data_IF_444118324543
#
_entry.id   IF_444118324543
#
_cell.length_a   1.000
_cell.length_b   1.000
_cell.length_c   1.000
_cell.angle_alpha   90.00
_cell.angle_beta   90.00
_cell.angle_gamma   90.00
#
_symmetry.space_group_name_H-M   'P 1'
#
loop_
_entity.id
_entity.type
_entity.pdbx_description
1 polymer ?
#
# COMPACT_ATOMS: atom_id res chain seq x y z
N UNK A 1 52.66 -30.48 37.39
CA UNK A 1 51.57 -30.56 36.63
C UNK A 1 50.90 -29.21 36.33
N UNK A 2 51.74 -28.85 35.17
CA UNK A 2 51.08 -27.45 34.70
C UNK A 2 50.01 -27.08 33.50
N UNK A 3 48.77 -27.28 34.08
CA UNK A 3 47.62 -27.53 32.88
C UNK A 3 47.92 -26.21 31.93
N UNK A 4 48.02 -26.32 30.50
CA UNK A 4 48.24 -24.61 29.80
C UNK A 4 46.30 -24.67 29.40
N UNK A 5 45.61 -23.78 29.81
CA UNK A 5 44.44 -23.52 28.94
C UNK A 5 44.49 -22.41 27.76
N UNK A 6 44.25 -23.14 26.65
CA UNK A 6 44.44 -22.28 25.22
C UNK A 6 42.79 -21.99 25.47
N UNK A 7 42.64 -20.71 25.20
CA UNK A 7 41.49 -19.59 25.02
C UNK A 7 41.62 -19.81 23.52
N UNK A 8 40.03 -20.27 23.03
CA UNK A 8 40.04 -20.48 21.66
C UNK A 8 38.84 -19.39 21.62
N UNK A 9 39.47 -18.09 21.01
CA UNK A 9 38.44 -17.10 20.39
C UNK A 9 37.97 -17.35 19.42
N UNK A 10 36.94 -17.69 19.43
CA UNK A 10 35.57 -17.90 18.23
C UNK A 10 35.45 -16.60 17.50
N UNK A 11 35.94 -16.13 16.31
CA UNK A 11 35.25 -15.20 15.56
C UNK A 11 34.33 -15.29 15.23
N UNK A 12 33.71 -14.39 15.33
CA UNK A 12 31.86 -14.28 15.20
C UNK A 12 31.96 -13.36 13.83
N UNK A 13 31.99 -13.99 12.38
CA UNK A 13 31.64 -13.32 11.10
C UNK A 13 30.77 -13.06 11.49
N UNK A 14 30.07 -11.60 11.63
CA UNK A 14 28.56 -10.92 11.40
C UNK A 14 28.85 -11.12 9.74
N UNK A 15 28.09 -12.04 9.29
CA UNK A 15 27.87 -12.05 7.66
C UNK A 15 27.00 -10.92 7.77
N UNK A 16 27.00 -9.59 7.16
CA UNK A 16 26.01 -8.72 6.61
C UNK A 16 25.12 -9.39 5.30
N UNK A 17 24.28 -10.22 5.77
CA UNK A 17 23.16 -10.98 5.20
C UNK A 17 22.67 -9.45 3.80
N UNK A 18 23.08 -9.37 3.16
CA UNK A 18 22.15 -8.27 2.40
C UNK A 18 20.66 -8.69 1.98
N UNK A 19 19.81 -7.68 2.52
CA UNK A 19 18.20 -7.91 2.25
C UNK A 19 18.45 -8.33 0.96
N UNK A 20 18.42 -9.58 0.35
CA UNK A 20 18.08 -10.17 -0.72
C UNK A 20 16.47 -9.32 -1.08
N UNK A 21 16.32 -9.71 -3.06
CA UNK A 21 15.29 -8.73 -3.41
C UNK A 21 14.34 -9.54 -3.20
N UNK A 22 14.32 -10.53 -2.38
CA UNK A 22 13.15 -11.84 -2.46
C UNK A 22 12.30 -11.24 -1.35
N UNK A 23 12.69 -10.54 0.00
CA UNK A 23 12.12 -9.72 0.73
C UNK A 23 11.01 -8.52 0.82
N UNK A 24 10.97 -8.29 -0.43
CA UNK A 24 10.59 -6.98 -0.50
C UNK A 24 8.88 -7.72 -0.96
N UNK A 25 8.19 -7.32 -0.14
CA UNK A 25 6.04 -7.12 -0.39
C UNK A 25 5.69 -6.19 -1.59
N UNK A 26 5.44 -7.63 -2.80
CA UNK A 26 4.65 -7.10 -4.13
C UNK A 26 3.38 -6.84 -4.06
N UNK A 27 3.18 -5.19 -3.62
CA UNK A 27 1.55 -4.68 -3.92
C UNK A 27 0.90 -4.69 -4.86
N UNK A 28 0.12 -5.27 -5.12
CA UNK A 28 -0.80 -4.59 -6.65
C UNK A 28 -1.89 -3.21 -6.62
N UNK A 29 -1.11 -2.43 -7.16
CA UNK A 29 -2.17 -1.07 -7.23
C UNK A 29 -3.25 -1.06 -8.03
N UNK A 30 -3.98 -1.03 -7.04
CA UNK A 30 -5.71 -0.96 -7.43
C UNK A 30 -5.76 -2.27 -7.99
N UNK A 31 -5.02 -3.39 -7.80
CA UNK A 31 -5.07 -4.82 -7.91
C UNK A 31 -4.37 -4.92 -9.29
N UNK A 32 -4.68 -5.52 -10.22
CA UNK A 32 -3.67 -5.67 -11.18
C UNK A 32 -4.04 -5.00 -12.37
N UNK A 33 -3.74 -3.58 -11.83
CA UNK A 33 -4.37 -2.12 -12.82
C UNK A 33 -3.87 -1.92 -14.13
N UNK A 34 -2.64 -2.41 -14.26
CA UNK A 34 -2.09 -2.45 -16.18
C UNK A 34 -2.85 -3.79 -16.93
N UNK A 35 -3.50 -4.30 -16.25
CA UNK A 35 -3.78 -5.68 -16.95
C UNK A 35 -5.62 -5.80 -16.74
N UNK A 36 -6.28 -5.14 -16.13
CA UNK A 36 -7.81 -5.55 -15.33
C UNK A 36 -7.91 -3.63 -14.99
N UNK A 37 -9.32 -3.45 -14.80
CA UNK A 37 -9.29 -2.68 -14.27
C UNK A 37 -9.37 -1.72 -13.20
N UNK A 38 -8.97 -0.70 -13.05
CA UNK A 38 -8.11 0.00 -11.49
C UNK A 38 -9.41 -0.67 -10.41
N UNK A 39 -9.46 -0.96 -9.19
CA UNK A 39 -10.67 -0.99 -8.00
C UNK A 39 -11.83 -1.39 -8.32
N UNK A 40 -11.54 -2.54 -9.08
CA UNK A 40 -12.89 -3.96 -9.36
C UNK A 40 -12.17 -5.07 -8.50
N UNK A 41 -13.05 -5.81 -8.24
CA UNK A 41 -12.99 -7.17 -8.47
C UNK A 41 -12.00 -8.27 -9.43
N UNK A 42 -12.67 -8.01 -10.98
CA UNK A 42 -11.43 -8.57 -11.66
C UNK A 42 -10.28 -7.90 -11.47
N UNK A 43 -9.70 -6.91 -11.06
CA UNK A 43 -8.06 -6.62 -10.88
C UNK A 43 -7.52 -7.08 -10.12
N UNK A 44 -8.46 -7.10 -8.61
CA UNK A 44 -7.94 -7.01 -7.26
C UNK A 44 -8.02 -9.25 -7.57
N UNK A 45 -8.94 -10.16 -7.89
CA UNK A 45 -8.44 -11.23 -8.00
C UNK A 45 -7.33 -11.74 -8.80
N UNK A 46 -6.81 -10.65 -9.97
CA UNK A 46 -6.20 -10.87 -11.32
C UNK A 46 -4.91 -10.51 -10.13
N UNK A 47 -4.65 -9.93 -9.44
CA UNK A 47 -3.71 -9.69 -8.57
C UNK A 47 -3.01 -10.37 -7.62
N UNK A 48 -4.21 -11.39 -6.60
CA UNK A 48 -3.85 -12.60 -6.20
C UNK A 48 -3.49 -13.98 -6.93
N UNK A 49 -3.86 -13.52 -8.38
CA UNK A 49 -3.58 -15.15 -9.59
C UNK A 49 -1.87 -14.28 -10.17
N UNK A 50 -1.58 -12.93 -10.45
CA UNK A 50 -0.65 -12.90 -10.27
C UNK A 50 0.36 -13.12 -9.36
N UNK A 51 0.06 -13.70 -8.08
CA UNK A 51 0.78 -14.03 -7.21
C UNK A 51 1.14 -12.69 -6.20
N UNK A 52 0.76 -11.53 -6.48
CA UNK A 52 1.36 -10.35 -5.49
C UNK A 52 1.30 -10.83 -3.92
N UNK A 53 1.72 -10.09 -2.94
CA UNK A 53 1.85 -10.49 -1.51
C UNK A 53 0.89 -9.71 -0.89
N UNK A 54 0.43 -8.64 -1.40
CA UNK A 54 -0.97 -8.00 -0.69
C UNK A 54 -1.38 -7.36 -1.95
N UNK A 55 -2.69 -6.95 -2.31
CA UNK A 55 -3.27 -5.67 -2.89
C UNK A 55 -3.81 -4.48 -2.41
N UNK A 56 -3.65 -3.56 -2.92
CA UNK A 56 -3.99 -2.04 -2.73
C UNK A 56 -4.99 -1.37 -3.32
N UNK A 57 -5.78 -1.24 -2.40
CA UNK A 57 -7.55 -0.52 -3.10
C UNK A 57 -7.80 0.72 -2.75
N UNK A 58 -8.60 2.02 -3.43
CA UNK A 58 -8.45 3.39 -3.14
C UNK A 58 -10.24 3.02 -2.59
N UNK A 59 -10.65 3.61 -1.29
CA UNK A 59 -12.23 3.55 -1.21
C UNK A 59 -12.74 4.58 -0.66
N UNK A 60 -14.44 5.05 -1.02
CA UNK A 60 -15.25 6.61 -0.38
C UNK A 60 -15.90 5.61 0.18
N UNK A 61 -17.02 6.72 0.73
CA UNK A 61 -18.00 6.34 1.35
C UNK A 61 -19.33 6.96 0.28
N UNK A 62 -20.06 6.12 0.13
CA UNK A 62 -21.13 6.27 -0.96
C UNK A 62 -22.20 7.19 -0.21
N UNK A 63 -23.31 8.07 -0.59
CA UNK A 63 -23.90 8.71 0.03
C UNK A 63 -25.06 8.15 1.52
N UNK A 64 -25.08 6.79 0.97
CA UNK A 64 -25.50 5.63 1.91
C UNK A 64 -25.04 4.89 2.91
N UNK A 65 -23.83 5.35 2.75
CA UNK A 65 -23.12 5.04 3.69
C UNK A 65 -22.25 3.67 3.86
N UNK A 66 -21.71 3.20 2.12
CA UNK A 66 -21.36 2.12 1.80
C UNK A 66 -19.82 2.46 1.88
N UNK A 67 -19.18 1.54 1.51
CA UNK A 67 -17.42 1.50 1.52
C UNK A 67 -17.63 1.03 0.48
N UNK A 68 -16.81 1.91 -1.07
CA UNK A 68 -17.17 1.28 -2.10
C UNK A 68 -15.99 1.65 -2.81
N UNK A 69 -15.01 0.84 -3.80
CA UNK A 69 -13.95 1.01 -4.69
C UNK A 69 -13.81 2.07 -5.41
N UNK A 70 -13.13 3.14 -5.21
CA UNK A 70 -13.04 4.28 -6.48
C UNK A 70 -11.92 5.13 -6.01
N UNK A 71 -11.06 5.46 -7.02
CA UNK A 71 -9.79 6.28 -7.15
C UNK A 71 -10.09 7.71 -6.86
N UNK A 72 -10.91 8.63 -7.86
CA UNK A 72 -11.28 9.63 -7.83
C UNK A 72 -12.46 10.25 -7.08
N UNK A 73 -12.37 11.73 -6.88
CA UNK A 73 -13.82 12.02 -5.98
C UNK A 73 -14.68 11.83 -6.72
N UNK A 74 -14.96 11.69 -8.23
CA UNK A 74 -16.10 11.77 -9.17
C UNK A 74 -15.81 10.78 -10.14
N UNK A 75 -17.08 10.29 -10.64
CA UNK A 75 -17.05 9.30 -11.50
C UNK A 75 -16.77 9.14 -13.04
N UNK A 76 -16.42 10.75 -12.95
CA UNK A 76 -16.36 11.17 -14.01
C UNK A 76 -15.34 10.45 -15.57
N UNK A 77 -13.78 10.33 -14.61
CA UNK A 77 -12.76 9.98 -15.62
C UNK A 77 -13.23 8.36 -16.05
N UNK A 78 -13.48 7.64 -15.52
CA UNK A 78 -13.91 5.90 -15.45
C UNK A 78 -15.26 5.89 -15.96
N UNK A 79 -16.25 5.72 -15.82
CA UNK A 79 -17.57 6.00 -16.10
C UNK A 79 -18.36 6.93 -17.12
N UNK A 80 -17.62 7.98 -17.96
CA UNK A 80 -18.23 9.63 -17.92
C UNK A 80 -19.28 10.27 -17.16
N UNK A 81 -19.59 9.91 -15.97
CA UNK A 81 -20.60 10.47 -15.93
C UNK A 81 -20.04 11.38 -14.28
N UNK A 82 -20.01 12.73 -14.54
CA UNK A 82 -19.83 13.99 -13.93
C UNK A 82 -20.30 14.01 -12.48
N UNK A 83 -20.36 13.15 -11.24
CA UNK A 83 -20.96 13.36 -9.88
C UNK A 83 -19.90 12.79 -9.08
N UNK A 84 -19.76 13.40 -7.77
CA UNK A 84 -19.14 12.87 -6.83
C UNK A 84 -19.65 11.46 -6.31
N UNK A 85 -18.45 10.63 -5.81
CA UNK A 85 -18.86 9.38 -5.38
C UNK A 85 -19.47 9.41 -3.95
N UNK A 86 -19.86 10.50 -3.17
CA UNK A 86 -20.37 10.76 -2.17
C UNK A 86 -21.58 11.37 -2.25
N UNK A 87 -21.92 11.72 -3.36
CA UNK A 87 -23.08 12.53 -3.63
C UNK A 87 -24.17 11.31 -4.25
N UNK A 88 -23.48 9.87 -4.40
CA UNK A 88 -24.16 9.10 -4.98
C UNK A 88 -24.33 7.56 -4.49
N UNK A 89 -26.01 7.10 -4.05
CA UNK A 89 -26.23 5.48 -3.29
C UNK A 89 -25.40 4.32 -3.87
N UNK A 90 -24.99 3.33 -3.19
CA UNK A 90 -24.35 2.35 -3.92
C UNK A 90 -24.93 1.93 -4.93
N UNK A 91 -26.83 1.51 -4.92
CA UNK A 91 -27.47 1.36 -6.02
C UNK A 91 -27.31 2.16 -7.17
N UNK A 92 -26.85 3.77 -7.41
CA UNK A 92 -26.49 3.76 -8.70
C UNK A 92 -25.54 4.19 -9.05
N UNK A 93 -24.08 3.97 -7.85
CA UNK A 93 -22.91 3.83 -8.52
C UNK A 93 -22.92 2.44 -9.06
N UNK A 94 -23.76 1.42 -8.46
CA UNK A 94 -23.47 -0.04 -9.18
C UNK A 94 -23.98 -0.25 -10.49
N UNK A 95 -24.26 0.92 -11.35
CA UNK A 95 -24.84 0.74 -12.29
C UNK A 95 -24.15 1.28 -13.22
N UNK A 96 -22.94 1.99 -13.17
CA UNK A 96 -21.95 2.19 -14.11
C UNK A 96 -20.94 1.74 -14.39
N UNK A 97 -20.72 1.52 -16.06
CA UNK A 97 -19.45 0.76 -16.31
C UNK A 97 -18.54 1.33 -15.94
N UNK A 98 -17.35 0.52 -15.48
CA UNK A 98 -15.83 1.27 -14.98
C UNK A 98 -14.96 0.10 -15.36
N UNK A 99 -15.28 -0.75 -16.54
CA UNK A 99 -14.12 -1.38 -17.56
C UNK A 99 -14.46 -1.05 -18.88
N UNK A 100 -15.21 -0.58 -19.50
CA UNK A 100 -15.34 -0.08 -20.40
C UNK A 100 -13.94 0.43 -21.05
N UNK A 101 -13.69 1.77 -20.61
CA UNK A 101 -12.10 2.19 -20.71
C UNK A 101 -10.81 1.58 -20.71
N UNK A 102 -10.89 0.33 -20.42
CA UNK A 102 -9.83 -0.50 -20.61
C UNK A 102 -10.00 -1.32 -21.66
N UNK A 103 -10.97 -1.43 -21.98
CA UNK A 103 -11.02 -2.29 -23.03
C UNK A 103 -12.33 -3.19 -23.37
N UNK A 104 -12.37 -3.80 -24.59
CA UNK A 104 -14.32 -4.09 -24.50
C UNK A 104 -14.21 -5.47 -23.91
N UNK A 105 -13.34 -6.42 -23.56
CA UNK A 105 -13.48 -7.39 -22.97
C UNK A 105 -13.92 -7.18 -21.39
N UNK A 106 -13.88 -5.87 -20.90
CA UNK A 106 -13.92 -5.78 -19.40
C UNK A 106 -15.66 -4.81 -19.81
N UNK A 107 -16.56 -4.77 -20.65
CA UNK A 107 -17.28 -4.05 -20.54
C UNK A 107 -18.26 -4.56 -19.65
N UNK A 108 -19.00 -3.96 -18.69
CA UNK A 108 -19.98 -4.50 -17.75
C UNK A 108 -19.76 -4.43 -16.64
N UNK A 109 -18.10 -4.25 -15.89
CA UNK A 109 -17.09 -4.34 -15.27
C UNK A 109 -18.50 -3.48 -14.34
N UNK A 110 -18.21 -3.38 -12.74
CA UNK A 110 -19.02 -2.56 -11.68
C UNK A 110 -18.22 -1.97 -10.87
N UNK A 111 -18.66 -0.94 -9.92
CA UNK A 111 -18.04 -0.32 -9.15
C UNK A 111 -18.40 -1.51 -7.94
N UNK A 112 -17.61 -2.07 -7.05
CA UNK A 112 -17.85 -3.38 -6.07
C UNK A 112 -18.03 -2.40 -4.68
N UNK A 113 -18.25 -3.31 -3.25
CA UNK A 113 -18.16 -2.74 -2.30
C UNK A 113 -16.90 -2.91 -1.44
N UNK A 114 -16.47 -2.41 -0.90
CA UNK A 114 -15.32 -3.45 0.16
C UNK A 114 -15.72 -5.06 0.59
N UNK A 115 -16.84 -4.65 1.49
CA UNK A 115 -17.02 -6.23 1.94
C UNK A 115 -17.06 -7.17 1.01
N UNK A 116 -17.48 -6.88 -0.55
CA UNK A 116 -17.02 -8.07 -1.43
C UNK A 116 -15.86 -8.46 -2.07
N UNK A 117 -14.54 -6.92 -1.77
CA UNK A 117 -13.32 -7.02 -1.71
C UNK A 117 -12.46 -8.07 -1.09
N UNK A 118 -12.77 -7.78 0.25
CA UNK A 118 -12.58 -8.36 1.60
C UNK A 118 -12.55 -10.06 1.70
N UNK A 119 -13.29 -10.49 1.13
CA UNK A 119 -13.74 -11.68 1.16
C UNK A 119 -12.69 -12.69 -0.07
N UNK A 120 -12.38 -12.09 -0.75
CA UNK A 120 -11.05 -12.09 -2.20
C UNK A 120 -9.36 -12.04 -1.57
N UNK A 121 -9.07 -11.90 -0.19
CA UNK A 121 -8.39 -11.90 0.47
C UNK A 121 -7.94 -13.32 0.63
N UNK A 122 -6.57 -14.00 0.33
CA UNK A 122 -6.23 -15.47 0.68
C UNK A 122 -5.78 -15.32 2.23
N UNK A 123 -4.95 -16.47 2.68
CA UNK A 123 -4.61 -16.92 4.20
C UNK A 123 -3.62 -16.32 3.81
N UNK A 124 -2.58 -15.74 4.97
CA UNK A 124 -1.34 -15.37 4.57
C UNK A 124 -1.34 -13.83 3.90
N UNK A 125 -2.25 -13.53 3.05
CA UNK A 125 -2.26 -12.37 2.28
C UNK A 125 -2.39 -11.13 2.70
N UNK A 126 -2.33 -9.89 2.86
CA UNK A 126 -3.39 -8.85 3.06
C UNK A 126 -3.73 -8.28 1.70
N UNK A 127 -4.22 -6.75 2.67
CA UNK A 127 -5.21 -5.96 1.69
C UNK A 127 -4.39 -4.16 2.09
N UNK A 128 -4.08 -3.27 1.49
CA UNK A 128 -4.25 -1.81 1.83
C UNK A 128 -5.35 -1.40 1.12
N UNK A 129 -5.65 -0.18 1.76
CA UNK A 129 -6.51 0.18 2.24
C UNK A 129 -7.24 1.68 1.71
N UNK A 130 -6.86 1.90 0.54
CA UNK A 130 -6.37 3.49 1.02
C UNK A 130 -7.80 4.41 0.94
N UNK A 131 -7.92 5.17 2.11
CA UNK A 131 -9.24 6.25 2.59
C UNK A 131 -9.08 7.75 1.81
N UNK A 132 -9.63 7.66 0.89
CA UNK A 132 -9.39 8.64 -0.07
C UNK A 132 -10.66 10.30 0.52
N UNK A 133 -11.44 9.63 1.42
CA UNK A 133 -12.43 10.68 1.67
C UNK A 133 -11.79 11.08 3.31
N UNK A 134 -12.82 11.83 3.78
CA UNK A 134 -12.59 11.97 5.91
C UNK A 134 -12.94 10.63 6.48
N UNK A 135 -11.99 10.87 7.99
CA UNK A 135 -12.39 10.37 8.72
C UNK A 135 -13.69 9.80 9.23
N UNK A 136 -14.57 10.48 8.54
CA UNK A 136 -16.42 10.15 8.68
C UNK A 136 -16.75 8.59 8.10
N UNK A 137 -15.59 8.26 7.21
CA UNK A 137 -15.95 6.60 6.82
C UNK A 137 -15.62 5.32 7.78
N UNK A 138 -14.98 5.81 9.04
CA UNK A 138 -14.24 4.85 9.85
C UNK A 138 -15.91 3.88 10.77
N UNK A 139 -16.23 4.44 10.90
CA UNK A 139 -17.60 3.45 11.06
C UNK A 139 -17.64 2.38 10.37
N UNK A 140 -17.86 2.75 9.12
CA UNK A 140 -18.36 2.06 7.95
C UNK A 140 -17.29 1.25 7.21
N UNK A 141 -15.76 1.53 7.46
CA UNK A 141 -15.02 0.29 7.13
C UNK A 141 -14.50 -0.65 8.71
N UNK A 142 -15.32 -0.13 10.04
CA UNK A 142 -15.49 -1.05 11.06
C UNK A 142 -16.37 -1.63 10.76
N UNK A 143 -17.52 -1.67 10.35
CA UNK A 143 -18.39 -2.75 9.86
C UNK A 143 -17.96 -3.79 9.21
N UNK A 144 -17.38 -3.27 7.84
CA UNK A 144 -16.34 -4.23 6.88
C UNK A 144 -15.46 -4.68 7.50
N UNK A 145 -15.02 -4.93 8.02
CA UNK A 145 -13.81 -4.87 8.92
C UNK A 145 -14.15 -6.63 9.45
N UNK A 146 -14.95 -6.16 10.37
CA UNK A 146 -15.81 -7.41 11.39
C UNK A 146 -16.47 -8.34 10.63
N UNK A 147 -17.59 -7.47 9.33
CA UNK A 147 -18.21 -8.67 8.40
C UNK A 147 -17.45 -9.73 7.41
N UNK A 148 -16.22 -9.30 7.41
CA UNK A 148 -15.18 -9.98 6.45
C UNK A 148 -14.78 -10.98 6.89
N UNK A 149 -14.37 -10.71 8.71
CA UNK A 149 -13.95 -12.28 9.16
C UNK A 149 -12.28 -12.07 9.01
N UNK A 150 -11.63 -10.97 8.68
CA UNK A 150 -10.73 -11.22 8.01
C UNK A 150 -9.47 -11.07 9.60
N UNK A 151 -8.33 -11.27 9.63
CA UNK A 151 -7.44 -11.09 11.24
C UNK A 151 -6.85 -9.57 10.65
N UNK A 152 -6.52 -9.46 12.00
CA UNK A 152 -5.76 -8.02 11.97
C UNK A 152 -4.63 -7.64 11.11
N UNK A 153 -4.07 -8.88 10.89
CA UNK A 153 -2.60 -8.97 10.19
C UNK A 153 -2.94 -8.68 8.44
N UNK A 154 -4.09 -9.46 8.28
CA UNK A 154 -5.14 -8.90 6.62
C UNK A 154 -5.02 -7.94 6.14
N UNK A 155 -5.31 -6.44 7.34
CA UNK A 155 -6.03 -5.78 6.86
C UNK A 155 -5.08 -4.28 7.06
N UNK A 156 -4.53 -3.45 5.97
CA UNK A 156 -4.10 -1.99 6.19
C UNK A 156 -4.62 -0.89 5.74
N UNK A 157 -4.79 0.19 6.73
CA UNK A 157 -5.25 1.36 6.50
C UNK A 157 -4.15 2.29 5.83
N UNK A 158 -4.36 3.00 4.86
CA UNK A 158 -3.93 4.19 4.46
C UNK A 158 -4.19 5.10 4.16
N UNK A 159 -3.99 6.49 4.33
CA UNK A 159 -4.23 7.95 3.62
C UNK A 159 -3.56 8.89 3.68
N UNK A 160 -3.67 9.78 2.57
CA UNK A 160 -2.84 10.82 2.66
C UNK A 160 -3.59 12.08 3.45
N UNK A 161 -4.74 11.85 4.21
CA UNK A 161 -5.51 12.43 5.37
C UNK A 161 -4.57 11.72 6.70
N UNK A 162 -4.03 12.83 7.68
CA UNK A 162 -3.70 12.66 8.55
C UNK A 162 -4.43 12.18 9.44
N UNK A 163 -5.73 12.94 9.42
CA UNK A 163 -6.60 12.27 10.75
C UNK A 163 -7.40 11.48 10.42
N UNK A 164 -7.56 10.85 9.17
CA UNK A 164 -7.72 8.70 9.20
C UNK A 164 -7.14 8.37 9.44
N UNK A 165 -5.97 8.45 8.94
CA UNK A 165 -4.73 7.57 9.53
C UNK A 165 -4.99 7.17 11.16
N UNK A 166 -5.23 8.95 11.94
CA UNK A 166 -4.54 8.67 13.05
C UNK A 166 -6.11 8.27 13.91
N UNK A 167 -7.38 8.49 13.42
CA UNK A 167 -8.63 7.61 13.83
C UNK A 167 -8.66 6.53 13.46
N UNK A 168 -8.47 5.75 12.46
CA UNK A 168 -8.18 4.43 11.88
C UNK A 168 -7.55 3.64 13.19
N UNK A 169 -6.33 4.07 13.21
CA UNK A 169 -4.73 3.61 14.20
C UNK A 169 -5.56 3.56 16.11
N UNK A 170 -6.26 4.90 16.04
CA UNK A 170 -6.92 4.46 17.67
C UNK A 170 -8.25 3.50 17.45
N UNK A 171 -8.86 3.39 16.58
CA UNK A 171 -10.50 2.51 16.39
C UNK A 171 -10.03 1.20 15.88
N UNK A 172 -8.93 1.20 15.47
CA UNK A 172 -8.37 -0.22 15.35
C UNK A 172 -6.88 -0.53 15.32
N UNK A 173 -6.76 -0.69 16.59
CA UNK A 173 -5.30 -0.92 17.18
C UNK A 173 -4.11 -1.88 16.92
N UNK A 174 -4.53 -2.85 16.42
CA UNK A 174 -4.32 -4.00 16.17
C UNK A 174 -4.25 -4.23 14.84
N UNK A 175 -4.73 -3.30 14.09
CA UNK A 175 -4.81 -2.87 12.65
C UNK A 175 -3.66 -2.09 11.82
N UNK A 176 -2.83 -2.29 11.26
CA UNK A 176 -1.39 -1.39 10.80
C UNK A 176 -1.97 -0.33 10.01
N UNK A 177 -1.55 0.68 10.21
CA UNK A 177 -1.63 2.14 9.71
C UNK A 177 -0.64 2.88 9.47
N UNK A 178 -0.74 3.17 7.92
CA UNK A 178 0.83 3.76 7.32
C UNK A 178 -0.07 4.82 6.51
N UNK A 179 0.90 6.48 7.14
CA UNK A 179 1.09 7.92 6.66
C UNK A 179 1.27 7.71 5.48
N UNK A 180 0.40 8.07 4.04
CA UNK A 180 1.10 8.56 2.98
C UNK A 180 1.47 9.63 3.02
N UNK A 181 2.03 9.89 1.91
CA UNK A 181 2.76 11.58 1.79
C UNK A 181 3.64 11.31 0.02
N UNK A 182 3.76 12.19 -0.49
CA UNK A 182 4.23 12.74 -1.49
C UNK A 182 5.06 14.02 -1.29
N UNK A 183 6.17 14.37 -2.04
CA UNK A 183 7.07 15.08 -1.39
C UNK A 183 7.65 16.41 -2.40
N UNK A 184 7.57 17.53 -2.21
CA UNK A 184 7.70 18.78 -3.11
C UNK A 184 9.23 18.80 -2.79
N UNK A 185 9.85 19.79 -3.71
CA UNK A 185 11.35 20.52 -3.54
C UNK A 185 10.95 21.66 -2.76
N UNK A 186 11.49 22.50 -2.12
CA UNK A 186 12.13 23.80 -2.37
C UNK A 186 12.72 24.18 -3.09
N UNK A 187 12.25 25.59 -3.66
CA UNK A 187 12.67 26.26 -4.73
C UNK A 187 14.22 26.96 -4.09
N UNK A 188 14.12 27.35 -2.89
CA UNK A 188 14.66 28.21 -1.99
C UNK A 188 15.86 27.25 -2.05
N UNK A 189 15.70 26.50 -0.53
CA UNK A 189 16.45 25.79 0.11
C UNK A 189 16.92 24.35 -0.72
N UNK A 190 16.20 24.19 -1.48
CA UNK A 190 16.59 22.71 -2.16
C UNK A 190 16.35 21.45 -1.27
N UNK A 191 15.33 22.17 -0.18
CA UNK A 191 14.89 20.84 0.81
C UNK A 191 14.05 20.05 0.65
N UNK A 192 13.69 18.65 0.62
CA UNK A 192 12.97 18.17 0.35
C UNK A 192 11.20 18.26 1.20
N UNK A 193 9.97 18.61 0.97
CA UNK A 193 8.72 19.18 1.34
C UNK A 193 8.35 17.92 1.84
N UNK A 194 7.45 17.51 2.53
CA UNK A 194 8.03 17.08 4.31
C UNK A 194 9.35 16.76 4.04
N UNK A 195 9.93 16.68 5.58
CA UNK A 195 10.98 16.63 5.51
C UNK A 195 11.01 14.70 6.27
N UNK A 196 11.89 14.09 6.40
CA UNK A 196 11.56 12.72 7.17
C UNK A 196 11.44 12.85 8.29
N UNK A 197 11.87 13.98 9.02
CA UNK A 197 11.73 13.66 10.74
C UNK A 197 10.12 14.65 11.00
N UNK A 198 10.25 15.21 9.96
CA UNK A 198 7.99 15.42 10.10
C UNK A 198 7.20 14.63 9.88
N UNK A 199 7.89 13.73 8.99
CA UNK A 199 6.87 12.64 8.46
C UNK A 199 6.95 11.67 9.33
N UNK A 200 8.36 11.20 10.21
CA UNK A 200 8.16 10.02 11.64
C UNK A 200 7.26 10.68 12.86
N UNK A 201 7.89 11.93 13.10
CA UNK A 201 7.24 13.01 14.44
C UNK A 201 5.70 12.66 14.49
N UNK A 202 5.16 13.11 13.27
CA UNK A 202 3.75 13.07 12.91
C UNK A 202 3.36 11.30 13.32
N UNK A 203 4.03 10.32 12.42
CA UNK A 203 3.38 9.35 12.47
C UNK A 203 4.07 8.61 14.24
N UNK A 204 4.61 8.76 15.24
CA UNK A 204 5.03 8.34 16.02
C UNK A 204 3.85 9.23 17.09
N UNK A 205 3.16 10.81 16.72
CA UNK A 205 2.81 11.14 17.53
C UNK A 205 1.39 10.92 17.31
N UNK A 206 0.39 9.96 16.37
CA UNK A 206 -0.69 8.97 16.19
C UNK A 206 -0.41 7.47 15.97
N UNK A 207 0.71 7.08 16.84
CA UNK A 207 1.34 5.59 17.13
C UNK A 207 0.95 5.18 15.70
N UNK A 208 1.47 5.47 14.32
CA UNK A 208 1.14 4.60 13.61
C UNK A 208 2.12 3.55 12.80
N UNK A 209 2.02 2.69 12.40
CA UNK A 209 3.31 1.82 11.76
C UNK A 209 4.37 2.08 10.94
N UNK A 210 4.13 3.09 10.92
CA UNK A 210 5.31 3.57 9.57
C UNK A 210 4.55 4.85 8.29
N UNK A 211 5.23 4.45 7.40
CA UNK A 211 5.32 5.67 6.59
C UNK A 211 5.02 4.66 4.86
N UNK A 212 4.15 5.44 4.00
CA UNK A 212 4.04 5.02 2.39
C UNK A 212 4.03 6.08 1.65
N UNK A 213 5.24 5.92 1.14
CA UNK A 213 5.46 7.43 0.73
C UNK A 213 5.61 7.17 -1.03
N UNK A 214 5.85 8.29 -2.04
CA UNK A 214 6.47 8.29 -3.37
C UNK A 214 7.61 8.28 -3.16
N UNK A 215 7.84 6.83 -3.93
CA UNK A 215 9.20 6.86 -4.74
C UNK A 215 10.29 8.20 -4.83
N UNK A 216 9.84 9.10 -5.52
CA UNK A 216 10.34 10.23 -5.74
C UNK A 216 11.15 10.82 -4.91
N UNK A 217 10.51 10.48 -3.75
CA UNK A 217 11.32 11.62 -2.23
C UNK A 217 12.61 10.73 -1.44
N UNK A 218 12.52 9.09 -2.22
CA UNK A 218 13.26 8.08 -1.59
C UNK A 218 15.20 8.18 -2.48
N UNK A 219 15.41 9.45 -2.52
CA UNK A 219 17.12 9.95 -3.11
C UNK A 219 17.57 9.33 -2.38
N UNK A 220 17.67 9.54 -0.92
CA UNK A 220 18.81 9.63 0.18
C UNK A 220 18.70 8.03 0.78
N UNK A 221 19.91 7.13 1.24
CA UNK A 221 20.11 6.33 2.46
C UNK A 221 20.00 7.01 3.50
N UNK A 222 19.93 8.02 4.04
CA UNK A 222 19.62 8.68 5.06
C UNK A 222 18.08 8.85 5.97
N UNK A 223 17.06 8.77 4.82
CA UNK A 223 15.96 8.69 4.50
C UNK A 223 15.50 7.26 5.19
N UNK A 224 15.95 6.11 4.25
CA UNK A 224 15.51 5.08 4.76
C UNK A 224 16.12 4.17 6.13
N UNK A 225 17.74 4.62 6.63
CA UNK A 225 18.06 4.87 7.82
C UNK A 225 17.34 5.63 9.41
N UNK A 226 16.83 6.91 8.93
CA UNK A 226 15.90 7.59 9.55
C UNK A 226 14.98 6.80 10.54
N UNK A 227 14.07 5.88 9.00
CA UNK A 227 12.51 5.78 9.23
C UNK A 227 12.97 4.21 9.75
N UNK A 228 13.90 3.62 9.54
CA UNK A 228 14.18 2.60 10.35
C UNK A 228 14.66 2.36 11.54
N UNK A 229 15.53 3.36 12.11
CA UNK A 229 16.07 3.53 13.71
C UNK A 229 14.83 3.98 14.18
N UNK A 230 13.73 4.63 13.61
CA UNK A 230 12.16 5.17 14.50
C UNK A 230 11.30 3.39 14.70
N UNK A 231 11.90 2.20 14.21
CA UNK A 231 10.98 1.05 14.18
C UNK A 231 9.73 0.99 12.96
N UNK A 232 10.12 1.93 12.36
CA UNK A 232 8.65 2.12 11.33
C UNK A 232 9.08 1.54 10.21
N UNK A 233 7.81 0.93 9.50
CA UNK A 233 7.65 0.23 8.43
C UNK A 233 7.46 1.37 7.05
N UNK A 234 8.44 1.01 5.78
CA UNK A 234 8.48 2.10 4.73
C UNK A 234 8.35 1.20 3.30
N UNK A 235 7.16 1.65 2.87
CA UNK A 235 6.36 1.22 1.96
C UNK A 235 6.86 2.58 0.84
N UNK A 236 6.06 1.91 -1.04
CA UNK A 236 6.48 2.77 -1.74
C UNK A 236 5.56 2.93 -2.70
N UNK A 237 5.13 3.58 -3.27
CA UNK A 237 4.29 3.72 -4.82
C UNK A 237 4.33 4.64 -5.98
N UNK A 238 4.43 4.65 -6.92
CA UNK A 238 3.82 3.70 -7.53
C UNK A 238 5.13 3.18 -8.82
N UNK A 239 5.68 2.16 -8.05
CA UNK A 239 6.96 1.75 -9.08
C UNK A 239 6.74 0.82 -10.22
N UNK A 240 6.74 1.52 -11.55
CA UNK A 240 6.31 0.40 -12.40
C UNK A 240 8.04 0.25 -13.48
N UNK A 241 8.79 0.49 -13.12
CA UNK A 241 10.69 0.03 -13.12
C UNK A 241 11.26 -0.75 -12.00
N UNK A 242 11.83 -1.59 -12.85
CA UNK A 242 12.66 -2.62 -12.14
C UNK A 242 14.12 -2.17 -12.01
N UNK A 243 14.66 -1.00 -12.58
CA UNK A 243 15.71 -0.61 -11.77
C UNK A 243 15.34 0.06 -10.55
N UNK A 244 14.72 1.09 -10.57
CA UNK A 244 14.07 1.84 -9.20
C UNK A 244 13.55 0.71 -7.95
N UNK A 245 13.12 -0.59 -8.45
CA UNK A 245 12.56 -1.18 -7.57
C UNK A 245 13.83 -1.97 -6.64
N UNK A 246 14.72 -2.49 -7.89
CA UNK A 246 16.25 -3.28 -7.16
C UNK A 246 16.78 -2.43 -6.46
N UNK A 247 16.94 -0.73 -6.53
CA UNK A 247 17.36 0.24 -5.83
C UNK A 247 17.07 0.38 -4.50
N UNK A 248 15.75 0.27 -4.77
CA UNK A 248 14.85 0.45 -2.97
C UNK A 248 15.11 -0.91 -2.35
N UNK A 249 14.85 -2.25 -3.30
CA UNK A 249 14.97 -3.14 -2.08
C UNK A 249 16.22 -3.46 -1.71
N UNK A 250 17.63 -3.05 -2.35
CA UNK A 250 18.94 -2.79 -1.77
C UNK A 250 18.92 -2.13 -0.77
N UNK A 251 18.27 -0.88 -0.66
CA UNK A 251 18.20 -0.28 0.77
C UNK A 251 17.14 -0.29 1.58
N UNK A 252 16.36 -1.77 1.48
CA UNK A 252 15.64 -2.01 2.71
C UNK A 252 14.11 -1.68 2.43
N UNK A 253 13.57 -1.45 1.59
CA UNK A 253 12.71 -0.89 1.47
C UNK A 253 10.85 -2.59 1.86
N UNK A 254 10.34 -2.34 2.44
CA UNK A 254 9.68 -3.24 3.24
C UNK A 254 8.55 -3.93 1.49
N UNK A 255 8.29 -2.68 0.86
CA UNK A 255 7.10 -2.98 0.17
C UNK A 255 7.05 -1.99 -0.87
N UNK A 256 6.48 -2.32 -2.61
CA UNK A 256 6.79 -2.18 -3.14
C UNK A 256 5.47 -2.16 -3.97
N UNK A 257 4.53 -0.64 -4.30
CA UNK A 257 3.04 -1.28 -4.67
C UNK A 257 3.34 -0.38 -6.44
N UNK A 258 2.93 -1.28 -7.11
CA UNK A 258 3.16 -1.63 -8.62
C UNK A 258 1.86 -1.72 -9.72
N UNK A 259 1.72 -1.14 -10.48
CA UNK A 259 0.37 -1.59 -11.66
C UNK A 259 0.36 -2.72 -12.40
N UNK A 260 1.88 -3.58 -12.50
CA UNK A 260 2.36 -4.72 -12.93
C UNK A 260 2.82 -6.21 -12.08
N UNK A 261 2.07 -6.54 -10.97
CA UNK A 261 2.85 -7.78 -10.05
C UNK A 261 3.21 -8.47 -10.36
N UNK A 262 3.37 -9.34 -11.31
CA UNK A 262 3.48 -10.55 -11.75
C UNK A 262 4.83 -10.49 -12.56
N UNK A 263 5.11 -9.25 -13.27
CA UNK A 263 6.15 -9.01 -14.26
C UNK A 263 7.23 -7.99 -13.48
N UNK A 264 7.08 -7.18 -12.21
CA UNK A 264 7.72 -6.78 -11.09
C UNK A 264 8.41 -8.13 -10.38
N UNK A 265 7.95 -8.88 -10.19
CA UNK A 265 8.16 -10.10 -9.60
C UNK A 265 9.79 -10.83 -10.28
N UNK A 266 9.22 -10.97 -11.32
CA UNK A 266 9.86 -11.61 -12.11
C UNK A 266 11.47 -10.53 -12.87
N UNK A 267 10.83 -9.43 -12.56
CA UNK A 267 12.11 -8.90 -12.85
C UNK A 267 13.25 -8.67 -11.24
N UNK A 268 12.80 -8.92 -10.56
CA UNK A 268 13.45 -9.09 -9.15
C UNK A 268 14.15 -9.93 -9.09
N UNK A 269 13.28 -11.18 -9.37
CA UNK A 269 14.36 -12.59 -9.21
C UNK A 269 15.07 -13.21 -10.58
N UNK A 270 14.83 -12.53 -11.48
CA UNK A 270 16.02 -12.61 -12.54
C UNK A 270 17.69 -11.86 -12.26
N UNK A 271 17.43 -10.87 -11.29
CA UNK A 271 18.83 -10.05 -10.89
C UNK A 271 19.26 -10.61 -10.19
N UNK A 272 18.90 -11.62 -9.39
CA UNK A 272 19.66 -13.15 -8.30
C UNK A 272 20.55 -13.74 -9.22
N UNK A 273 20.48 -13.83 -10.05
CA UNK A 273 21.16 -14.87 -11.18
C UNK A 273 22.44 -14.19 -12.27
N UNK A 274 22.77 -12.80 -12.11
CA UNK A 274 23.82 -12.32 -12.62
C UNK A 274 25.00 -12.29 -11.72
#
# INVERSE_FOLDING_TARGET
MKIRWKLLLALLLVSGAGVLAADVEIIAHRGASYDAPENTLESVRLGWEQKADAVEVDVFLSKDGEVVLHHDATTKKIAGVDRKVADQTYAELRQLDVGAWKGSKWKGVRIPKLDAVLTTIPDGKRMFIEVKCGPEIIPALGRSFRKSGKSPDQLVVISFNYEVVKQAKAKFPRIKCFYLSSFKMDKESGEQIPSVEELIAKAKAAQLDGLNVSYKGLQSEAFFKKVKSAGMGLFTWTVNSSDVARRLAKRGIDGITTDRPAWLRERLASADSE
#
